data_IF_242097028950
#
_entry.id   IF_242097028950
#
_cell.length_a   1.000
_cell.length_b   1.000
_cell.length_c   1.000
_cell.angle_alpha   90.00
_cell.angle_beta   90.00
_cell.angle_gamma   90.00
#
_symmetry.space_group_name_H-M   'P 1'
#
loop_
_entity.id
_entity.type
_entity.pdbx_description
1 polymer ?
#
# COMPACT_ATOMS: atom_id res chain seq x y z
N UNK A 1 -2.37 -7.98 4.27
CA UNK A 1 -0.72 -8.78 3.39
C UNK A 1 0.17 -8.31 3.20
N UNK A 2 1.00 -9.07 3.85
CA UNK A 2 2.41 -8.13 3.49
C UNK A 2 3.25 -9.17 2.27
N UNK A 3 3.46 -8.60 1.35
CA UNK A 3 3.77 -9.38 0.14
C UNK A 3 5.35 -8.58 -0.20
N UNK A 4 5.80 -8.26 0.79
CA UNK A 4 7.77 -8.21 0.76
C UNK A 4 8.15 -9.70 1.73
N UNK A 5 8.93 -10.29 1.04
CA UNK A 5 9.77 -11.10 1.82
C UNK A 5 10.80 -10.67 2.61
N UNK A 6 10.20 -10.59 3.92
CA UNK A 6 10.94 -10.55 4.97
C UNK A 6 12.21 -10.92 5.34
N UNK A 7 11.94 -12.57 4.85
CA UNK A 7 13.42 -13.45 5.38
C UNK A 7 14.27 -13.98 4.20
N UNK A 8 14.26 -13.36 3.29
CA UNK A 8 15.08 -13.46 1.77
C UNK A 8 16.37 -13.11 1.82
N UNK A 9 17.06 -12.91 1.31
CA UNK A 9 18.70 -12.25 1.08
C UNK A 9 18.55 -11.30 -0.05
N UNK A 10 17.57 -11.38 -0.69
CA UNK A 10 17.77 -10.80 -1.54
C UNK A 10 16.61 -9.66 -2.21
N UNK A 11 15.96 -8.87 -1.11
CA UNK A 11 15.24 -7.68 -0.97
C UNK A 11 15.65 -6.06 -0.97
N UNK A 12 15.16 -5.56 -1.81
CA UNK A 12 15.74 -4.45 -1.60
C UNK A 12 15.24 -3.66 0.36
N UNK A 13 16.26 -3.44 0.62
CA UNK A 13 15.68 -3.34 2.49
C UNK A 13 14.84 -1.98 2.08
N UNK A 14 14.86 -1.01 1.62
CA UNK A 14 13.86 0.03 2.09
C UNK A 14 12.52 0.15 1.11
N UNK A 15 12.49 -0.77 0.82
CA UNK A 15 10.91 -1.18 -0.28
C UNK A 15 10.14 -1.97 1.09
N UNK A 16 9.31 -1.69 0.76
CA UNK A 16 8.15 -2.60 2.15
C UNK A 16 6.29 -2.46 1.01
N UNK A 17 5.86 -3.33 0.64
CA UNK A 17 4.68 -3.36 0.10
C UNK A 17 3.78 -4.02 1.07
N UNK A 18 2.30 -3.84 0.76
CA UNK A 18 1.14 -3.97 2.11
C UNK A 18 0.13 -3.83 1.00
N UNK A 19 -0.34 -4.79 1.19
CA UNK A 19 -1.97 -4.74 0.48
C UNK A 19 -2.78 -5.09 1.72
N UNK A 20 -4.15 -4.55 1.55
CA UNK A 20 -5.11 -4.58 2.39
C UNK A 20 -6.72 -5.09 1.65
N UNK A 21 -6.80 -6.56 2.39
CA UNK A 21 -7.42 -7.45 1.70
C UNK A 21 -9.22 -6.55 2.23
N UNK A 22 -10.61 -7.31 1.31
CA UNK A 22 -11.64 -6.58 1.73
C UNK A 22 -11.95 -6.92 3.24
N UNK A 23 -12.84 -6.25 3.68
CA UNK A 23 -13.51 -6.75 4.90
C UNK A 23 -14.54 -7.67 4.75
N UNK A 24 -14.62 -8.55 5.35
CA UNK A 24 -16.31 -9.32 5.18
C UNK A 24 -17.23 -8.54 5.99
N UNK A 25 -17.21 -7.50 6.63
CA UNK A 25 -17.99 -7.07 7.41
C UNK A 25 -18.39 -5.78 6.68
N UNK A 26 -17.79 -5.18 5.60
CA UNK A 26 -18.15 -4.04 4.75
C UNK A 26 -18.40 -4.49 3.26
N UNK A 27 -19.48 -3.17 2.27
CA UNK A 27 -20.38 -4.09 1.25
C UNK A 27 -19.09 -3.87 0.28
N UNK A 28 -18.29 -2.82 0.26
CA UNK A 28 -17.26 -2.66 -0.58
C UNK A 28 -15.75 -2.88 -0.12
N UNK A 29 -15.06 -3.17 -0.94
CA UNK A 29 -13.67 -3.17 -1.30
C UNK A 29 -12.72 -1.70 -0.75
N UNK A 30 -11.78 -2.00 -0.32
CA UNK A 30 -10.78 -0.74 0.06
C UNK A 30 -10.21 -0.23 -1.19
N UNK A 31 -10.64 0.89 -1.27
CA UNK A 31 -10.23 1.96 -2.51
C UNK A 31 -9.08 2.13 -2.16
N UNK A 32 -7.66 1.53 -3.15
CA UNK A 32 -6.51 1.69 -3.03
C UNK A 32 -5.79 3.51 -3.36
N UNK A 33 -6.75 3.93 -4.52
CA UNK A 33 -6.71 5.13 -4.86
C UNK A 33 -6.76 6.36 -3.71
N UNK A 34 -8.01 5.91 -2.88
CA UNK A 34 -8.44 6.51 -2.10
C UNK A 34 -7.49 7.21 -1.11
N UNK A 35 -6.97 5.84 -0.52
CA UNK A 35 -5.90 5.61 0.39
C UNK A 35 -4.61 7.13 0.61
N UNK A 36 -4.30 6.16 -1.00
CA UNK A 36 -3.37 6.96 -1.57
C UNK A 36 -3.17 8.64 -0.99
N UNK A 37 -4.52 8.87 -1.81
CA UNK A 37 -5.11 10.24 -1.83
C UNK A 37 -4.97 10.80 -0.50
N UNK A 38 -5.48 10.45 0.67
CA UNK A 38 -5.84 10.32 2.20
C UNK A 38 -4.61 10.66 2.83
N UNK A 39 -3.61 9.41 2.33
CA UNK A 39 -2.44 9.81 2.99
C UNK A 39 -1.10 11.06 2.68
N UNK A 40 -1.16 11.37 1.54
CA UNK A 40 -0.53 12.56 0.41
C UNK A 40 -1.01 13.96 0.82
N UNK A 41 -2.92 13.88 1.22
CA UNK A 41 -2.87 14.96 2.38
C UNK A 41 -3.06 14.75 3.89
N UNK A 42 -2.22 14.06 4.27
CA UNK A 42 -1.74 14.21 5.77
C UNK A 42 -0.43 14.46 5.36
N UNK A 43 0.73 14.39 3.72
CA UNK A 43 1.91 14.86 3.81
C UNK A 43 2.53 13.14 3.99
N UNK A 44 2.05 12.07 4.11
CA UNK A 44 2.87 10.75 3.58
C UNK A 44 2.41 10.21 2.19
N UNK A 45 3.77 10.50 1.70
CA UNK A 45 3.87 10.29 0.13
C UNK A 45 4.28 8.66 0.33
N UNK A 46 3.66 7.98 -0.44
CA UNK A 46 3.23 6.34 -0.98
C UNK A 46 3.13 6.40 -2.71
N UNK A 47 3.11 4.96 -2.60
CA UNK A 47 2.80 4.80 -4.40
C UNK A 47 1.72 3.42 -4.48
N UNK A 48 0.90 3.41 -4.88
CA UNK A 48 0.27 2.25 -5.53
C UNK A 48 0.90 1.24 -6.85
N UNK A 49 0.87 -0.11 -6.70
CA UNK A 49 0.61 -0.99 -7.74
C UNK A 49 2.20 -0.45 -9.01
N UNK A 50 1.80 -0.83 -10.31
CA UNK A 50 3.06 -0.72 -11.21
C UNK A 50 2.35 0.58 -11.91
N UNK A 51 3.52 1.86 -11.61
CA UNK A 51 3.51 3.41 -11.67
C UNK A 51 3.46 3.83 -13.20
N UNK A 52 2.63 3.03 -13.48
CA UNK A 52 2.36 3.14 -14.99
C UNK A 52 1.52 2.95 -16.05
N UNK A 53 0.06 2.87 -15.01
CA UNK A 53 -1.21 2.64 -16.44
C UNK A 53 -1.92 3.94 -16.24
N UNK A 54 -1.41 4.34 -17.29
CA UNK A 54 -1.97 5.06 -18.00
C UNK A 54 -3.58 4.78 -18.71
N UNK A 55 -4.52 5.41 -17.45
CA UNK A 55 -6.10 5.55 -18.27
C UNK A 55 -6.82 4.56 -17.35
N UNK A 56 -5.94 3.38 -16.92
CA UNK A 56 -6.92 2.50 -16.86
C UNK A 56 -6.58 1.85 -15.11
N UNK A 57 -8.10 1.72 -14.13
CA UNK A 57 -7.67 1.27 -13.12
C UNK A 57 -7.34 -0.26 -12.72
N UNK A 58 -6.63 -0.55 -13.54
CA UNK A 58 -5.78 -1.96 -13.31
C UNK A 58 -5.26 -2.65 -11.92
N UNK A 59 -5.94 -3.53 -11.27
CA UNK A 59 -4.81 -3.83 -10.40
C UNK A 59 -3.27 -3.95 -10.80
N UNK A 60 -2.38 -4.09 -10.00
CA UNK A 60 -1.00 -4.81 -10.33
C UNK A 60 -0.27 -6.07 -10.79
N UNK A 61 -0.80 -6.33 -12.24
CA UNK A 61 0.39 -7.25 -12.61
C UNK A 61 0.74 -8.60 -12.04
N UNK A 62 1.74 -7.93 -11.25
CA UNK A 62 2.77 -8.58 -10.77
C UNK A 62 2.34 -8.92 -9.24
N UNK A 63 1.13 -8.08 -8.82
CA UNK A 63 0.65 -8.58 -7.12
C UNK A 63 -0.42 -10.05 -7.70
N UNK A 64 -1.28 -9.61 -8.57
CA UNK A 64 -1.82 -10.73 -9.36
C UNK A 64 -0.88 -11.67 -9.49
N UNK A 65 0.04 -11.79 -10.38
CA UNK A 65 0.82 -13.14 -10.69
C UNK A 65 1.33 -13.61 -9.63
N UNK A 66 1.87 -13.30 -8.30
CA UNK A 66 2.07 -13.51 -6.96
C UNK A 66 0.96 -14.06 -6.70
N UNK A 67 -0.56 -14.22 -6.78
CA UNK A 67 -1.46 -15.07 -6.48
C UNK A 67 -2.33 -14.04 -5.28
N UNK A 68 -2.26 -12.81 -5.02
CA UNK A 68 -3.18 -11.53 -4.60
C UNK A 68 -4.53 -11.47 -5.58
N UNK A 69 -5.80 -11.76 -5.13
CA UNK A 69 -6.86 -11.46 -6.08
C UNK A 69 -7.15 -10.03 -6.05
N UNK A 70 -7.72 -9.80 -7.11
CA UNK A 70 -8.27 -8.25 -7.77
C UNK A 70 -7.96 -7.02 -7.06
N UNK A 71 -9.59 -7.16 -5.60
CA UNK A 71 -9.66 -6.21 -5.02
C UNK A 71 -8.08 -6.15 -3.61
N UNK A 72 -7.90 -6.97 -3.23
CA UNK A 72 -6.57 -7.13 -2.57
C UNK A 72 -5.39 -6.26 -3.12
N UNK A 73 -5.35 -6.90 -4.73
CA UNK A 73 -4.21 -6.61 -5.28
C UNK A 73 -4.13 -4.65 -5.75
N UNK A 74 -5.57 -4.38 -5.71
CA UNK A 74 -5.73 -2.85 -6.17
C UNK A 74 -5.83 -1.89 -4.71
N UNK A 75 -5.87 -2.62 -3.51
CA UNK A 75 -5.77 -1.93 -2.60
C UNK A 75 -3.66 -1.79 -1.60
N UNK A 76 -3.36 -2.32 -2.99
CA UNK A 76 -1.75 -1.97 -2.62
C UNK A 76 -1.12 -0.84 -2.40
N UNK A 77 -0.38 -0.91 -1.19
CA UNK A 77 0.42 0.27 -0.89
C UNK A 77 1.60 -0.14 -1.06
N UNK A 78 2.63 0.80 -1.58
CA UNK A 78 4.67 0.93 -1.68
C UNK A 78 5.09 1.82 -0.93
N UNK A 79 6.01 1.79 0.25
CA UNK A 79 6.10 2.83 1.23
C UNK A 79 8.01 2.26 0.44
N UNK A 80 8.78 3.56 0.25
CA UNK A 80 10.12 3.54 -0.10
C UNK A 80 10.59 4.44 0.31
N UNK A 81 11.56 3.64 1.46
CA UNK A 81 12.04 4.82 2.32
C UNK A 81 13.84 5.18 1.86
N UNK A 82 14.00 6.58 2.17
CA UNK A 82 14.97 7.40 1.59
C UNK A 82 16.30 7.56 2.52
N UNK A 83 17.21 7.62 2.54
CA UNK A 83 18.58 7.45 3.73
C UNK A 83 18.58 8.97 4.35
N UNK A 84 17.54 9.44 4.11
CA UNK A 84 16.50 11.23 5.27
C UNK A 84 15.89 10.38 6.10
N UNK A 85 15.24 9.36 5.41
CA UNK A 85 13.78 8.72 6.51
C UNK A 85 14.64 8.38 7.79
N UNK A 86 13.68 9.35 8.91
CA UNK A 86 13.82 8.82 10.41
C UNK A 86 12.87 7.78 10.36
N UNK A 87 13.09 7.66 12.11
CA UNK A 87 11.86 6.88 13.13
C UNK A 87 10.91 7.41 13.42
N UNK A 88 11.15 8.87 13.61
CA UNK A 88 9.80 9.60 13.72
C UNK A 88 8.69 9.64 12.22
N UNK A 89 9.57 9.75 11.00
CA UNK A 89 8.78 9.64 10.03
C UNK A 89 8.06 8.32 9.62
N UNK A 90 8.58 7.47 10.06
CA UNK A 90 7.84 6.17 9.92
C UNK A 90 6.65 5.66 11.13
N UNK A 91 6.94 5.92 12.28
CA UNK A 91 5.53 6.22 13.41
C UNK A 91 4.68 7.36 12.95
N UNK A 92 4.60 8.45 12.40
CA UNK A 92 3.75 9.33 11.80
C UNK A 92 3.18 8.68 10.77
N UNK A 93 3.93 8.13 9.82
CA UNK A 93 3.62 7.29 8.81
C UNK A 93 2.06 6.34 9.42
N UNK A 94 2.85 5.23 10.24
CA UNK A 94 1.79 4.44 10.71
C UNK A 94 0.68 4.90 11.36
N UNK A 95 0.71 6.12 12.15
CA UNK A 95 -0.42 6.25 12.74
C UNK A 95 -1.11 7.25 12.12
N UNK A 96 -0.72 7.79 10.92
CA UNK A 96 -1.74 8.04 9.88
C UNK A 96 -2.54 7.38 8.81
N UNK A 97 -1.47 6.01 8.63
CA UNK A 97 -1.87 5.30 8.21
C UNK A 97 -3.33 4.30 8.97
N UNK A 98 -2.88 4.22 9.65
CA UNK A 98 -4.02 3.59 10.73
C UNK A 98 -5.41 4.20 10.93
N UNK A 99 -5.36 5.36 11.07
CA UNK A 99 -6.37 6.06 11.41
C UNK A 99 -7.67 6.42 9.87
N UNK A 100 -6.18 6.04 8.86
CA UNK A 100 -6.99 6.64 7.13
C UNK A 100 -7.97 5.44 6.99
N UNK A 101 -7.11 4.02 7.57
CA UNK A 101 -7.92 2.86 7.14
C UNK A 101 -8.72 2.83 8.05
N UNK A 102 -8.98 3.03 9.31
CA UNK A 102 -10.12 2.94 10.34
C UNK A 102 -11.26 3.90 9.72
N UNK A 103 -11.05 5.49 9.14
CA UNK A 103 -11.88 5.86 8.82
C UNK A 103 -12.64 5.37 7.13
N UNK A 104 -12.27 4.37 6.70
CA UNK A 104 -12.02 4.22 5.35
C UNK A 104 -12.92 2.59 5.46
N UNK A 105 -13.20 2.07 6.65
CA UNK A 105 -13.60 0.68 6.73
C UNK A 105 -14.98 1.22 7.26
#
# INVERSE_FOLDING_TARGET
VLNTPIEATSVAPHVVNVAFPPDLSTEEPLDGEMLILNLDMQGVLVSAGSACTSGALEPSHVLTAIGLDRPTASAAVRFSLGAQTTEEDIEYALETLQTTLERMR
#
